data_IF_473666536993
#
_entry.id   IF_473666536993
#
_cell.length_a   1.000
_cell.length_b   1.000
_cell.length_c   1.000
_cell.angle_alpha   90.00
_cell.angle_beta   90.00
_cell.angle_gamma   90.00
#
_symmetry.space_group_name_H-M   'P 1'
#
loop_
_entity.id
_entity.type
_entity.pdbx_description
1 polymer ?
#
# COMPACT_ATOMS: atom_id res chain seq x y z
N UNK A 1 -39.95 6.77 -35.60
CA UNK A 1 -39.27 6.77 -37.50
C UNK A 1 -40.55 5.84 -37.85
N UNK A 2 -40.78 4.81 -37.17
CA UNK A 2 -42.19 4.12 -38.58
C UNK A 2 -43.48 4.52 -38.11
N UNK A 3 -43.70 5.49 -37.21
CA UNK A 3 -45.07 5.61 -37.12
C UNK A 3 -45.44 7.06 -37.58
N UNK A 4 -44.64 7.95 -37.70
CA UNK A 4 -44.54 9.17 -38.58
C UNK A 4 -44.85 8.68 -39.70
N UNK A 5 -43.78 7.66 -40.16
CA UNK A 5 -43.93 7.68 -41.94
C UNK A 5 -44.85 7.23 -42.18
N UNK A 6 -45.92 6.46 -41.15
CA UNK A 6 -46.91 5.84 -41.42
C UNK A 6 -48.53 6.71 -41.20
N UNK A 7 -48.03 7.66 -40.96
CA UNK A 7 -49.01 9.36 -40.29
C UNK A 7 -48.97 9.81 -42.01
N UNK A 8 -47.71 9.98 -42.31
CA UNK A 8 -48.06 10.89 -44.16
C UNK A 8 -47.88 9.87 -44.74
N UNK A 9 -47.62 8.88 -44.82
CA UNK A 9 -48.49 8.44 -45.95
C UNK A 9 -49.69 7.71 -45.90
N UNK A 10 -50.17 7.68 -45.14
CA UNK A 10 -52.06 7.78 -45.15
C UNK A 10 -52.34 8.90 -45.25
N UNK A 11 -52.08 10.25 -44.84
CA UNK A 11 -51.76 11.58 -45.18
C UNK A 11 -51.97 11.95 -47.17
N UNK A 12 -50.89 10.92 -47.99
CA UNK A 12 -50.81 10.85 -49.04
C UNK A 12 -51.22 10.34 -49.92
N UNK A 13 -52.22 9.19 -49.24
CA UNK A 13 -52.90 7.98 -50.02
C UNK A 13 -53.89 7.63 -49.14
N UNK A 14 -55.31 6.94 -49.56
CA UNK A 14 -56.26 5.89 -48.94
C UNK A 14 -56.12 4.70 -48.16
N UNK A 15 -54.68 4.12 -48.13
CA UNK A 15 -54.21 3.10 -47.66
C UNK A 15 -52.92 3.00 -47.39
N UNK A 16 -52.49 2.98 -46.30
CA UNK A 16 -51.08 2.69 -45.89
C UNK A 16 -50.86 2.03 -44.40
N UNK A 17 -49.63 0.44 -44.69
CA UNK A 17 -49.91 -0.43 -43.44
C UNK A 17 -49.05 -0.12 -42.57
N UNK A 18 -50.03 -0.15 -41.43
CA UNK A 18 -49.29 0.46 -39.77
C UNK A 18 -48.86 -0.74 -39.13
N UNK A 19 -47.29 0.35 -39.13
CA UNK A 19 -46.35 -0.76 -38.50
C UNK A 19 -46.76 -1.17 -37.17
N UNK A 20 -46.05 -2.76 -37.02
CA UNK A 20 -46.57 -3.41 -35.94
C UNK A 20 -45.36 -2.79 -34.69
N UNK A 21 -45.86 -1.62 -33.91
CA UNK A 21 -45.63 -1.51 -32.61
C UNK A 21 -44.70 -2.81 -31.69
N UNK A 22 -43.19 -3.11 -30.87
CA UNK A 22 -43.27 -4.30 -30.22
C UNK A 22 -44.12 -3.66 -28.95
N UNK A 23 -44.25 -4.44 -27.90
CA UNK A 23 -44.98 -4.38 -26.73
C UNK A 23 -44.43 -3.45 -25.83
N UNK A 24 -43.01 -3.21 -25.88
CA UNK A 24 -42.66 -2.61 -24.91
C UNK A 24 -41.64 -1.21 -25.66
N UNK A 25 -41.84 -1.18 -26.92
CA UNK A 25 -41.61 0.23 -27.58
C UNK A 25 -42.97 1.77 -27.36
N UNK A 26 -41.91 2.52 -26.30
CA UNK A 26 -42.50 3.76 -26.16
C UNK A 26 -43.28 4.70 -27.40
N UNK A 27 -44.65 4.70 -27.04
CA UNK A 27 -44.98 5.74 -28.06
C UNK A 27 -45.40 6.78 -27.44
N UNK A 28 -45.33 8.10 -28.04
CA UNK A 28 -44.97 9.42 -27.86
C UNK A 28 -46.06 9.62 -27.47
N UNK A 29 -46.57 10.18 -26.46
CA UNK A 29 -48.29 10.36 -25.61
C UNK A 29 -48.59 11.43 -25.88
N UNK A 30 -47.60 12.66 -25.91
CA UNK A 30 -47.85 14.16 -25.58
C UNK A 30 -47.48 14.70 -24.21
N UNK A 31 -47.58 13.57 -23.22
CA UNK A 31 -47.06 13.92 -22.06
C UNK A 31 -45.15 13.96 -21.48
N UNK A 32 -45.34 15.01 -20.51
CA UNK A 32 -43.64 15.20 -19.81
C UNK A 32 -43.63 14.59 -19.28
N UNK A 33 -42.23 14.29 -18.50
CA UNK A 33 -42.13 13.81 -17.08
C UNK A 33 -40.58 14.36 -17.51
N UNK A 34 -40.11 15.13 -16.10
CA UNK A 34 -39.02 15.20 -15.74
C UNK A 34 -39.07 15.08 -14.10
N UNK A 35 -37.66 14.60 -14.39
CA UNK A 35 -36.89 14.14 -12.78
C UNK A 35 -35.62 14.48 -12.38
N UNK A 36 -35.51 14.96 -11.16
CA UNK A 36 -34.53 15.25 -11.04
C UNK A 36 -33.92 15.09 -9.63
N UNK A 37 -32.74 14.24 -9.86
CA UNK A 37 -31.69 13.54 -8.94
C UNK A 37 -32.88 12.25 -8.75
N UNK A 38 -32.25 11.69 -7.23
CA UNK A 38 -33.07 10.65 -6.82
C UNK A 38 -34.49 10.40 -6.07
N UNK A 39 -34.54 11.84 -6.11
CA UNK A 39 -35.48 12.00 -5.24
C UNK A 39 -37.11 12.82 -5.97
N UNK A 40 -37.02 13.89 -7.00
CA UNK A 40 -38.21 13.93 -7.40
C UNK A 40 -38.40 14.01 -8.58
N UNK A 41 -39.98 13.77 -9.13
CA UNK A 41 -40.66 13.46 -10.40
C UNK A 41 -41.62 14.23 -10.33
N UNK A 42 -41.49 14.74 -11.76
CA UNK A 42 -42.57 15.51 -11.60
C UNK A 42 -43.53 15.19 -13.27
N UNK A 43 -44.42 15.11 -13.60
CA UNK A 43 -45.14 14.25 -14.53
C UNK A 43 -46.75 15.12 -14.85
N UNK A 44 -46.91 15.42 -16.48
CA UNK A 44 -48.06 15.86 -16.75
C UNK A 44 -49.29 14.65 -16.05
N UNK A 45 -50.74 15.07 -15.58
CA UNK A 45 -51.13 14.64 -15.16
C UNK A 45 -52.56 15.32 -15.60
N UNK A 46 -54.21 15.17 -15.14
CA UNK A 46 -55.20 15.21 -15.45
C UNK A 46 -55.53 17.17 -14.48
N UNK A 47 -54.31 17.36 -13.60
CA UNK A 47 -54.57 18.16 -12.52
C UNK A 47 -53.47 19.39 -12.81
N UNK A 48 -52.85 19.34 -13.59
CA UNK A 48 -51.55 20.46 -13.69
C UNK A 48 -50.64 19.64 -14.91
N UNK A 49 -50.20 20.72 -16.10
CA UNK A 49 -49.19 20.38 -16.60
C UNK A 49 -47.68 20.96 -15.87
N UNK A 50 -46.68 20.07 -16.70
CA UNK A 50 -45.24 20.51 -16.04
C UNK A 50 -44.92 22.04 -16.35
N UNK A 51 -45.26 22.62 -17.30
CA UNK A 51 -45.04 24.10 -16.96
C UNK A 51 -45.48 25.04 -15.87
N UNK A 52 -47.27 24.49 -15.58
CA UNK A 52 -47.19 25.07 -14.14
C UNK A 52 -46.44 25.35 -12.81
N UNK A 53 -45.59 23.80 -12.77
CA UNK A 53 -44.72 23.64 -11.68
C UNK A 53 -42.96 24.08 -11.96
N UNK A 54 -42.88 24.69 -13.12
CA UNK A 54 -41.36 25.38 -13.10
C UNK A 54 -40.89 26.02 -12.24
N UNK A 55 -41.67 26.38 -11.45
CA UNK A 55 -41.25 26.74 -9.73
C UNK A 55 -40.99 25.67 -8.78
N UNK A 56 -41.31 25.40 -8.49
CA UNK A 56 -40.83 23.82 -8.05
C UNK A 56 -39.87 22.53 -8.17
N UNK A 57 -40.20 22.85 -9.62
CA UNK A 57 -38.84 21.85 -10.67
C UNK A 57 -37.85 23.28 -10.50
N UNK A 58 -37.75 24.04 -10.65
CA UNK A 58 -36.57 25.33 -9.74
C UNK A 58 -35.70 24.98 -8.46
N UNK A 59 -36.64 25.18 -7.72
CA UNK A 59 -36.02 24.61 -6.56
C UNK A 59 -35.63 23.46 -6.36
N UNK A 60 -36.43 21.90 -6.84
CA UNK A 60 -35.69 20.71 -6.75
C UNK A 60 -34.49 20.53 -7.50
N UNK A 61 -33.62 21.53 -8.47
CA UNK A 61 -32.70 21.88 -9.25
C UNK A 61 -31.47 22.32 -7.85
N UNK A 62 -32.14 23.09 -7.68
CA UNK A 62 -31.23 23.99 -6.49
C UNK A 62 -30.82 22.99 -5.67
N UNK A 63 -31.79 22.37 -4.67
CA UNK A 63 -31.57 21.27 -3.75
C UNK A 63 -30.92 20.29 -3.81
N UNK A 64 -30.91 20.12 -5.87
CA UNK A 64 -30.18 18.46 -6.20
C UNK A 64 -28.91 18.83 -6.42
N UNK A 65 -28.48 20.01 -6.36
CA UNK A 65 -27.31 20.54 -6.96
C UNK A 65 -26.76 20.81 -5.30
N UNK A 66 -27.24 21.10 -4.79
CA UNK A 66 -26.33 21.74 -3.09
C UNK A 66 -26.24 20.40 -2.51
N UNK A 67 -27.27 19.27 -2.28
CA UNK A 67 -26.53 18.06 -2.13
C UNK A 67 -25.88 17.53 -3.01
N UNK A 68 -25.30 17.26 -4.17
CA UNK A 68 -24.36 16.83 -4.75
C UNK A 68 -22.63 17.70 -4.77
N UNK A 69 -23.17 19.16 -4.74
CA UNK A 69 -21.74 19.75 -3.58
C UNK A 69 -21.30 19.18 -2.28
N UNK A 70 -22.47 19.23 -1.84
CA UNK A 70 -21.99 18.57 -0.27
C UNK A 70 -21.86 17.32 -0.31
N UNK A 71 -22.21 16.44 -0.96
CA UNK A 71 -21.26 15.00 -1.28
C UNK A 71 -19.91 14.88 -2.18
N UNK A 72 -19.78 16.16 -3.06
CA UNK A 72 -18.19 16.30 -3.36
C UNK A 72 -17.43 16.34 -2.39
N UNK A 73 -18.05 17.67 -1.80
CA UNK A 73 -17.00 17.97 -0.70
C UNK A 73 -16.50 16.98 0.66
N UNK A 74 -18.39 16.47 0.75
CA UNK A 74 -17.72 15.66 2.19
C UNK A 74 -16.68 14.19 1.77
N UNK A 75 -17.37 13.65 -0.11
CA UNK A 75 -15.46 12.71 -0.38
C UNK A 75 -14.45 13.02 0.20
N UNK A 76 -14.09 14.51 -0.93
CA UNK A 76 -13.23 14.92 -1.07
C UNK A 76 -12.16 15.26 0.67
N UNK A 77 -13.16 15.40 1.60
CA UNK A 77 -12.24 15.87 2.47
C UNK A 77 -12.45 14.09 3.44
N UNK A 78 -12.87 13.44 3.29
CA UNK A 78 -12.88 12.08 3.33
C UNK A 78 -11.46 11.43 3.11
N UNK A 79 -11.42 11.67 1.77
CA UNK A 79 -10.20 11.26 1.47
C UNK A 79 -8.63 12.11 1.60
N UNK A 80 -9.42 13.46 1.89
CA UNK A 80 -7.56 14.04 2.50
C UNK A 80 -7.42 13.38 4.36
N UNK A 81 -8.61 13.45 5.00
CA UNK A 81 -8.30 12.89 6.14
C UNK A 81 -7.73 10.94 5.92
N UNK A 82 -8.25 10.48 4.93
CA UNK A 82 -7.44 9.29 5.07
C UNK A 82 -6.34 9.24 4.34
N UNK A 83 -5.99 9.84 3.04
CA UNK A 83 -4.55 9.67 2.91
C UNK A 83 -3.68 10.78 3.95
N UNK A 84 -4.18 11.65 4.96
CA UNK A 84 -3.17 12.00 5.82
C UNK A 84 -2.75 10.87 7.17
N UNK A 85 -4.00 10.25 7.58
CA UNK A 85 -4.01 9.14 8.56
C UNK A 85 -2.89 8.26 7.74
N UNK A 86 -3.26 7.55 6.18
CA UNK A 86 -2.10 6.79 5.74
C UNK A 86 -0.85 6.80 6.07
N UNK A 87 -0.51 8.23 5.52
CA UNK A 87 0.41 8.88 5.81
C UNK A 87 1.38 8.79 7.10
N UNK A 88 0.57 9.26 8.17
CA UNK A 88 0.93 9.02 9.12
C UNK A 88 0.98 7.25 10.08
N UNK A 89 0.17 6.73 9.55
CA UNK A 89 0.76 5.45 10.07
C UNK A 89 1.60 4.85 9.22
N UNK A 90 2.49 5.42 7.99
CA UNK A 90 3.56 4.83 6.96
C UNK A 90 4.21 5.74 7.31
N UNK A 91 5.20 6.54 8.57
CA UNK A 91 5.99 7.68 8.85
C UNK A 91 5.80 6.69 10.07
N UNK A 92 4.88 6.50 11.03
CA UNK A 92 5.29 5.19 12.19
C UNK A 92 5.93 4.34 12.03
N UNK A 93 5.41 3.36 10.76
CA UNK A 93 5.72 2.20 10.54
C UNK A 93 7.52 2.23 10.33
N UNK A 94 7.72 3.08 9.59
CA UNK A 94 9.04 3.68 8.84
C UNK A 94 10.05 3.49 10.28
N UNK A 95 9.42 5.09 11.04
CA UNK A 95 10.34 4.84 12.14
C UNK A 95 10.30 3.80 13.42
N UNK A 96 9.24 2.90 13.53
CA UNK A 96 9.67 2.03 14.58
C UNK A 96 10.59 0.56 13.78
N UNK A 97 10.03 -0.08 12.02
CA UNK A 97 10.79 -0.07 11.86
C UNK A 97 12.45 0.31 11.76
N UNK A 98 12.94 0.79 11.72
CA UNK A 98 13.97 1.63 11.56
C UNK A 98 14.59 1.46 12.75
N UNK A 99 14.00 1.83 14.11
CA UNK A 99 14.15 1.81 15.46
C UNK A 99 14.54 0.28 15.89
N UNK A 100 14.07 -0.71 14.70
CA UNK A 100 13.89 -2.22 15.28
C UNK A 100 15.43 -3.18 14.59
N UNK A 101 15.17 -2.09 13.35
CA UNK A 101 16.70 -2.52 12.65
C UNK A 101 17.64 -1.71 13.45
N UNK A 102 18.09 -0.73 14.05
CA UNK A 102 19.00 -0.39 14.69
C UNK A 102 19.22 -1.06 16.44
N UNK A 103 18.26 -1.29 16.70
CA UNK A 103 17.98 -2.38 18.24
C UNK A 103 19.14 -3.32 17.62
N UNK A 104 18.30 -3.95 16.34
CA UNK A 104 19.20 -5.70 16.32
C UNK A 104 20.26 -5.39 15.64
N UNK A 105 21.14 -4.67 14.92
CA UNK A 105 22.48 -3.97 14.53
C UNK A 105 23.03 -4.25 15.77
N UNK A 106 22.82 -3.22 17.20
CA UNK A 106 23.13 -2.67 18.43
C UNK A 106 23.56 -4.10 18.75
N UNK A 107 22.33 -5.41 18.90
CA UNK A 107 22.42 -6.56 19.92
C UNK A 107 23.55 -7.19 19.19
N UNK A 108 23.30 -7.47 18.00
CA UNK A 108 24.30 -8.28 17.02
C UNK A 108 26.01 -7.92 17.40
N UNK A 109 26.32 -6.09 16.93
CA UNK A 109 27.37 -5.71 17.59
C UNK A 109 27.83 -5.72 19.42
N UNK A 110 26.91 -6.34 19.86
CA UNK A 110 27.19 -6.23 21.05
C UNK A 110 27.64 -7.89 21.64
N UNK A 111 27.12 -8.69 20.91
CA UNK A 111 27.37 -10.40 20.65
C UNK A 111 28.51 -10.40 20.25
N UNK A 112 29.45 -9.52 19.07
CA UNK A 112 30.17 -9.90 18.75
C UNK A 112 31.51 -9.42 19.28
N UNK A 113 31.11 -8.35 20.41
CA UNK A 113 31.90 -7.85 20.88
C UNK A 113 32.50 -8.51 22.34
N UNK A 114 30.79 -9.24 22.63
CA UNK A 114 31.22 -9.89 24.08
C UNK A 114 32.31 -11.05 24.04
N UNK A 115 31.78 -11.53 22.24
CA UNK A 115 32.82 -12.37 21.98
C UNK A 115 33.95 -12.62 22.02
N UNK A 116 34.20 -11.15 21.21
CA UNK A 116 35.84 -10.38 21.63
C UNK A 116 36.64 -10.47 22.97
N UNK A 117 35.96 -10.24 23.93
CA UNK A 117 36.02 -9.85 25.30
C UNK A 117 36.27 -11.52 25.70
N UNK A 118 35.42 -12.30 25.55
CA UNK A 118 35.59 -13.88 25.83
C UNK A 118 37.16 -14.46 25.75
N UNK A 119 37.45 -14.34 24.42
CA UNK A 119 38.11 -14.72 23.67
C UNK A 119 39.24 -14.23 24.61
N UNK A 120 39.73 -12.60 24.07
CA UNK A 120 40.88 -12.25 24.99
C UNK A 120 40.82 -12.14 26.45
N UNK A 121 39.76 -12.63 27.18
CA UNK A 121 39.68 -13.17 28.77
C UNK A 121 40.40 -14.32 28.81
N UNK A 122 40.52 -15.61 27.92
CA UNK A 122 40.98 -16.74 27.91
C UNK A 122 42.34 -16.67 27.43
N UNK A 123 42.58 -15.75 26.15
CA UNK A 123 44.25 -15.64 25.73
C UNK A 123 44.73 -15.51 27.09
N UNK A 124 44.38 -14.28 27.86
CA UNK A 124 44.75 -13.70 29.19
C UNK A 124 45.50 -14.96 30.45
N UNK A 125 44.11 -15.61 30.48
CA UNK A 125 43.94 -16.93 31.09
C UNK A 125 45.65 -17.74 30.88
N UNK A 126 45.06 -18.25 29.66
CA UNK A 126 46.57 -19.23 28.84
C UNK A 126 48.00 -18.45 29.12
N UNK A 127 48.19 -16.83 29.05
CA UNK A 127 49.28 -16.63 28.66
C UNK A 127 49.72 -16.66 30.81
N UNK A 128 49.04 -16.63 31.48
CA UNK A 128 49.47 -16.23 33.04
C UNK A 128 49.19 -17.85 33.30
N UNK A 129 49.23 -18.99 32.83
CA UNK A 129 49.66 -20.27 33.34
C UNK A 129 50.91 -20.66 32.91
N UNK A 130 51.75 -19.73 32.01
CA UNK A 130 52.70 -19.66 32.14
C UNK A 130 53.94 -21.44 31.82
N UNK A 131 53.88 -21.59 30.32
CA UNK A 131 54.75 -22.66 29.67
C UNK A 131 54.59 -22.09 28.16
N UNK A 132 54.35 -20.89 27.56
CA UNK A 132 54.31 -20.86 26.32
C UNK A 132 55.56 -21.43 25.36
N UNK A 133 55.29 -22.66 24.91
CA UNK A 133 56.63 -23.39 23.88
C UNK A 133 56.03 -22.11 22.70
N UNK A 134 57.66 -22.33 21.67
CA UNK A 134 57.13 -21.52 20.29
C UNK A 134 55.73 -21.55 19.40
N UNK A 135 55.20 -22.58 19.63
CA UNK A 135 53.89 -23.00 19.32
C UNK A 135 52.50 -22.55 19.85
N UNK A 136 52.59 -22.60 21.19
CA UNK A 136 51.76 -22.23 22.22
C UNK A 136 51.71 -20.50 22.02
N UNK A 137 53.09 -19.71 21.42
CA UNK A 137 53.13 -18.44 21.12
C UNK A 137 52.26 -18.05 19.83
N UNK A 138 52.47 -18.94 18.70
CA UNK A 138 51.83 -18.66 17.75
C UNK A 138 50.36 -18.94 17.59
N UNK A 139 49.95 -19.81 18.38
CA UNK A 139 48.72 -20.24 18.59
C UNK A 139 47.96 -18.77 19.24
N UNK A 140 48.52 -18.37 19.82
CA UNK A 140 48.12 -16.77 21.10
C UNK A 140 48.49 -15.70 19.90
N UNK A 141 48.86 -15.55 19.20
CA UNK A 141 49.10 -14.29 18.10
C UNK A 141 47.84 -14.81 17.39
N UNK A 142 47.59 -16.18 17.13
CA UNK A 142 47.01 -16.04 15.83
C UNK A 142 45.39 -15.49 16.71
N UNK A 143 45.28 -16.18 17.47
CA UNK A 143 43.57 -16.24 19.05
C UNK A 143 43.44 -14.27 18.86
N UNK A 144 44.71 -13.67 19.14
CA UNK A 144 44.39 -12.18 19.43
C UNK A 144 43.89 -11.88 17.71
N UNK A 145 44.51 -11.95 17.23
CA UNK A 145 44.51 -11.70 15.51
C UNK A 145 42.43 -12.32 15.38
N UNK A 146 42.49 -13.09 15.75
CA UNK A 146 41.27 -13.96 15.90
C UNK A 146 39.81 -12.89 16.84
N UNK A 147 40.42 -12.70 17.85
CA UNK A 147 39.42 -11.58 18.78
C UNK A 147 39.45 -10.48 18.01
N UNK A 148 40.22 -9.91 17.57
CA UNK A 148 40.28 -8.54 16.68
C UNK A 148 39.17 -8.37 15.43
N UNK A 149 39.18 -9.42 14.76
CA UNK A 149 38.06 -9.94 13.68
C UNK A 149 36.74 -9.63 13.98
N UNK A 150 36.42 -10.70 15.33
CA UNK A 150 35.38 -10.59 16.20
C UNK A 150 34.53 -9.42 16.73
N UNK A 151 36.08 -8.59 17.19
CA UNK A 151 35.51 -6.89 17.70
C UNK A 151 35.21 -6.14 16.67
N UNK A 152 33.73 -5.34 16.95
CA UNK A 152 33.57 -4.57 16.09
C UNK A 152 34.06 -2.91 16.05
N UNK A 153 34.70 -2.88 17.28
CA UNK A 153 35.47 -1.34 17.09
C UNK A 153 36.73 -1.69 16.45
N UNK A 154 37.44 -3.08 16.37
CA UNK A 154 38.40 -3.29 15.39
C UNK A 154 38.46 -3.14 13.39
N UNK A 155 37.07 -4.15 14.03
CA UNK A 155 36.62 -4.47 12.32
C UNK A 155 37.70 -5.19 11.72
N UNK A 156 38.49 -6.16 12.08
CA UNK A 156 39.73 -6.34 11.78
C UNK A 156 39.59 -7.44 10.32
N UNK A 157 40.27 -7.61 8.90
CA UNK A 157 40.31 -8.45 7.87
C UNK A 157 41.06 -9.78 8.61
N UNK A 158 40.22 -10.98 8.06
CA UNK A 158 41.04 -11.94 8.19
C UNK A 158 41.07 -12.55 6.88
N UNK A 159 42.18 -13.40 7.33
CA UNK A 159 42.56 -14.01 5.21
C UNK A 159 41.65 -14.81 5.04
N UNK A 160 41.18 -15.80 5.45
CA UNK A 160 39.98 -16.56 4.92
C UNK A 160 38.63 -16.06 5.08
N UNK A 161 38.81 -15.29 6.26
CA UNK A 161 36.92 -15.30 6.14
C UNK A 161 36.79 -13.69 5.85
N UNK A 162 37.44 -12.96 5.32
CA UNK A 162 37.41 -11.63 5.03
C UNK A 162 36.99 -10.51 6.20
N UNK A 163 36.14 -9.60 5.89
CA UNK A 163 35.88 -8.89 6.49
C UNK A 163 34.26 -9.37 7.63
N UNK A 164 34.34 -9.32 8.56
CA UNK A 164 32.72 -9.86 9.24
C UNK A 164 31.80 -8.77 8.93
N UNK A 165 30.38 -8.61 8.61
CA UNK A 165 29.34 -8.30 9.28
C UNK A 165 28.97 -8.12 10.42
N UNK A 166 28.85 -7.17 11.06
CA UNK A 166 28.86 -7.01 12.48
C UNK A 166 27.68 -6.93 13.13
N UNK A 167 26.62 -6.34 11.84
CA UNK A 167 25.16 -5.81 11.79
C UNK A 167 24.06 -6.64 11.73
N UNK A 168 24.89 -7.77 11.20
CA UNK A 168 23.98 -8.79 10.86
C UNK A 168 23.66 -10.09 11.44
N UNK A 169 23.03 -11.06 11.57
CA UNK A 169 22.38 -11.89 12.70
C UNK A 169 23.36 -12.76 12.59
N UNK A 170 23.63 -13.74 13.67
CA UNK A 170 24.25 -14.35 14.21
C UNK A 170 24.02 -15.80 12.87
N UNK A 171 23.10 -16.21 12.17
CA UNK A 171 22.58 -17.11 11.76
C UNK A 171 22.93 -17.06 10.23
N UNK A 172 23.61 -15.43 9.49
CA UNK A 172 24.65 -15.20 8.63
C UNK A 172 25.55 -15.15 8.18
N UNK A 173 26.23 -14.84 9.75
CA UNK A 173 27.52 -14.68 9.88
C UNK A 173 28.19 -15.57 10.51
N UNK A 174 27.09 -17.25 10.82
CA UNK A 174 27.77 -18.48 11.34
C UNK A 174 29.10 -18.57 10.30
N UNK A 175 30.40 -19.71 10.77
CA UNK A 175 31.09 -20.17 10.19
C UNK A 175 30.80 -21.77 10.13
N UNK A 176 30.86 -22.02 8.37
CA UNK A 176 29.96 -23.83 8.20
C UNK A 176 31.69 -23.89 7.76
N UNK A 177 31.66 -25.37 7.91
CA UNK A 177 33.06 -25.86 7.48
C UNK A 177 32.53 -26.53 6.46
N UNK A 178 33.91 -25.60 5.32
CA UNK A 178 33.42 -26.08 3.61
C UNK A 178 33.58 -27.69 3.49
N UNK A 179 32.61 -28.28 3.34
CA UNK A 179 31.73 -29.59 2.75
C UNK A 179 31.81 -29.36 1.32
N UNK A 180 32.73 -30.09 0.54
CA UNK A 180 32.92 -30.62 -0.53
C UNK A 180 31.09 -31.10 -1.04
N UNK A 181 30.51 -30.22 -1.49
CA UNK A 181 29.68 -30.74 -1.82
C UNK A 181 29.27 -31.19 -3.42
N UNK A 182 30.08 -32.26 -3.20
CA UNK A 182 29.95 -33.09 -4.68
C UNK A 182 28.59 -33.28 -4.99
N UNK A 183 28.21 -32.13 -5.87
CA UNK A 183 27.15 -32.80 -6.80
C UNK A 183 27.41 -32.51 -7.96
#
# INVERSE_FOLDING_TARGET
MQLLKYEEDKRRSSWASKPKIRKYDYVYNGRISFSVYAAKNFRDCKSYVIEDRLGDIMIAFYEASDILRQEREAREEAERKRQEEERRKVERRQRFNAEVEQTLALENLSEDYDTACKIRRYIAAVEAFGNLDPKSMKWVEWAKAKADWYDPTIAREDEFFGKRDHEKNSDQKKLERNGYKWW
#
